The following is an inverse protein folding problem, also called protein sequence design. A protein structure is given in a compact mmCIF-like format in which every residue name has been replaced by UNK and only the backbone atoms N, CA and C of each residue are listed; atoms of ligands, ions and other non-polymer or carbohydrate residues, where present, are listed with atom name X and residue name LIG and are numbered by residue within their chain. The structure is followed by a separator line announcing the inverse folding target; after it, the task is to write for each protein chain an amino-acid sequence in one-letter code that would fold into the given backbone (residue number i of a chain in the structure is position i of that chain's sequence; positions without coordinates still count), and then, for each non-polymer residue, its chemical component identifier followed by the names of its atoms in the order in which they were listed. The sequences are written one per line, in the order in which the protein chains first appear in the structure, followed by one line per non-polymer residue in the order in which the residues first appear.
data_IF_429633150201
#
_entry.id   IF_429633150201
#
_cell.length_a   1.000
_cell.length_b   1.000
_cell.length_c   1.000
_cell.angle_alpha   90.00
_cell.angle_beta   90.00
_cell.angle_gamma   90.00
#
_symmetry.space_group_name_H-M   'P 1'
#
loop_
_entity.id
_entity.type
_entity.pdbx_description
1 polymer ?
#
# COMPACT_ATOMS: atom_id res chain seq x y z
N UNK A 1 11.68 3.40 11.03
CA UNK A 1 10.15 3.22 10.51
C UNK A 1 10.35 4.35 9.32
N UNK A 2 10.02 3.63 8.33
CA UNK A 2 10.09 4.36 6.84
C UNK A 2 8.89 5.17 7.23
N UNK A 3 9.29 6.59 7.04
CA UNK A 3 7.95 7.55 6.75
C UNK A 3 7.98 8.66 5.30
N UNK A 4 6.39 7.86 4.71
CA UNK A 4 5.99 8.83 3.58
C UNK A 4 5.47 10.07 4.35
N UNK A 5 5.89 11.14 3.35
CA UNK A 5 5.26 12.10 3.75
C UNK A 5 4.12 12.35 3.21
N UNK A 6 2.97 11.59 3.06
CA UNK A 6 1.63 11.47 2.24
C UNK A 6 0.78 11.64 2.80
N UNK A 7 -0.33 12.20 3.07
CA UNK A 7 -2.02 11.89 3.41
C UNK A 7 -2.57 11.42 2.27
N UNK A 8 -3.16 9.95 2.97
CA UNK A 8 -3.87 9.28 1.75
C UNK A 8 -5.19 9.83 2.25
N UNK A 9 -6.19 9.15 1.36
CA UNK A 9 -7.64 9.84 1.22
C UNK A 9 -8.39 9.24 3.21
N UNK A 10 -9.73 9.48 3.51
CA UNK A 10 -9.84 9.06 4.92
C UNK A 10 -10.77 7.57 4.55
N UNK A 11 -10.87 7.08 3.79
CA UNK A 11 -11.34 5.71 3.76
C UNK A 11 -10.45 4.90 4.03
N UNK A 12 -8.95 5.04 3.54
CA UNK A 12 -8.15 3.80 3.59
C UNK A 12 -7.75 3.62 4.94
N UNK A 13 -7.63 5.05 5.76
CA UNK A 13 -7.28 4.82 7.36
C UNK A 13 -8.84 4.50 7.82
N UNK A 14 -9.72 4.35 7.53
CA UNK A 14 -10.98 3.86 8.24
C UNK A 14 -11.18 2.74 8.14
N UNK A 15 -10.61 1.98 6.59
CA UNK A 15 -10.46 0.41 6.34
C UNK A 15 -9.35 0.14 7.28
N UNK A 16 -8.22 0.56 7.37
CA UNK A 16 -7.03 0.43 8.22
C UNK A 16 -7.39 0.59 9.43
N UNK A 17 -8.28 0.91 10.23
CA UNK A 17 -8.90 0.97 11.83
C UNK A 17 -9.65 -0.32 11.54
N UNK A 18 -10.41 -0.67 10.73
CA UNK A 18 -11.49 -1.70 10.79
C UNK A 18 -10.38 -2.81 10.29
N UNK A 19 -9.65 -3.37 10.10
CA UNK A 19 -9.26 -4.32 9.77
C UNK A 19 -8.45 -4.83 11.28
N UNK A 20 -8.00 -3.66 12.19
CA UNK A 20 -7.31 -3.99 13.39
C UNK A 20 -8.63 -4.41 14.06
N UNK A 21 -9.37 -3.49 14.03
CA UNK A 21 -10.91 -3.79 15.27
C UNK A 21 -11.07 -5.23 14.75
N UNK A 22 -11.32 -5.96 13.92
CA UNK A 22 -11.60 -7.02 13.62
C UNK A 22 -10.64 -8.08 13.64
N UNK A 23 -9.66 -7.63 14.19
CA UNK A 23 -8.40 -8.61 14.39
C UNK A 23 -7.75 -9.94 13.09
N UNK A 24 -8.15 -9.25 12.15
CA UNK A 24 -7.54 -9.98 10.66
C UNK A 24 -6.19 -10.48 10.59
N UNK A 25 -6.00 -11.26 9.47
CA UNK A 25 -4.56 -11.89 9.22
C UNK A 25 -3.79 -10.51 8.90
N UNK A 26 -2.65 -9.78 8.98
CA UNK A 26 -2.08 -8.30 8.39
C UNK A 26 -1.80 -8.89 7.08
N UNK A 27 -2.37 -9.22 6.44
CA UNK A 27 -2.00 -9.67 4.68
C UNK A 27 -3.50 -8.61 4.13
N UNK A 28 -2.93 -8.30 3.14
CA UNK A 28 -3.93 -7.36 2.18
C UNK A 28 -3.59 -7.39 0.76
N UNK A 29 -4.78 -7.11 0.03
CA UNK A 29 -4.39 -7.48 -1.57
C UNK A 29 -5.12 -5.87 -1.94
N UNK A 30 -4.60 -5.13 -2.78
CA UNK A 30 -4.98 -3.99 -3.63
C UNK A 30 -4.69 -4.69 -4.75
N UNK A 31 -6.32 -4.31 -5.34
CA UNK A 31 -6.85 -4.73 -7.05
C UNK A 31 -7.01 -2.98 -7.41
N UNK A 32 -6.30 -2.29 -8.34
CA UNK A 32 -5.60 -1.33 -8.85
C UNK A 32 -4.32 -0.70 -8.06
N UNK A 33 -3.62 -1.39 -7.50
CA UNK A 33 -2.52 -1.48 -7.18
C UNK A 33 -0.94 -0.23 -7.61
N UNK A 34 -1.26 0.43 -8.73
CA UNK A 34 -0.35 1.11 -9.52
C UNK A 34 -0.12 2.50 -8.81
N UNK A 35 0.38 3.38 -9.84
CA UNK A 35 0.74 4.67 -9.63
C UNK A 35 1.63 5.03 -8.61
N UNK A 36 2.06 6.13 -8.85
CA UNK A 36 2.93 7.37 -7.89
C UNK A 36 3.24 7.55 -6.74
N UNK A 37 1.85 6.58 -6.31
CA UNK A 37 1.76 7.04 -4.51
C UNK A 37 0.45 5.72 -4.27
N UNK A 38 1.15 4.39 -4.77
CA UNK A 38 0.57 3.34 -4.14
C UNK A 38 -0.64 3.18 -2.63
N UNK A 39 -1.56 2.74 -2.28
CA UNK A 39 -1.65 2.82 -1.25
C UNK A 39 -1.70 1.74 -0.49
N UNK A 40 -1.01 0.79 -0.86
CA UNK A 40 -0.71 -0.42 -0.75
C UNK A 40 0.87 0.22 0.66
N UNK A 41 1.50 1.51 0.70
CA UNK A 41 2.63 1.91 1.22
C UNK A 41 2.04 2.21 2.52
N UNK A 42 0.54 2.51 2.64
CA UNK A 42 0.00 3.07 3.89
C UNK A 42 0.14 1.57 4.56
N UNK A 43 -0.54 0.22 4.28
CA UNK A 43 -0.14 -0.62 5.18
C UNK A 43 0.67 -1.73 4.96
N UNK A 44 1.67 -1.17 4.14
CA UNK A 44 3.41 -1.95 4.73
C UNK A 44 3.86 -1.16 5.83
N UNK A 45 3.42 0.38 5.40
CA UNK A 45 4.45 0.77 7.04
C UNK A 45 3.42 0.65 8.20
N UNK A 46 2.32 0.05 8.50
CA UNK A 46 1.52 -0.44 9.57
C UNK A 46 1.66 -2.22 9.86
N UNK A 47 2.95 -2.83 9.05
CA UNK A 47 3.20 -3.86 9.31
C UNK A 47 2.36 -5.14 8.44
N UNK A 48 1.40 -4.64 7.58
CA UNK A 48 0.77 -5.36 6.85
C UNK A 48 1.95 -5.85 5.81
N UNK A 49 1.42 -8.03 5.17
CA UNK A 49 2.07 -7.92 3.88
C UNK A 49 1.39 -7.99 2.91
N UNK A 50 1.79 -7.23 2.36
CA UNK A 50 1.21 -6.50 0.82
C UNK A 50 0.95 -7.16 -0.54
N UNK A 51 -0.09 -7.12 -1.50
CA UNK A 51 -0.33 -7.94 -2.51
C UNK A 51 -1.01 -6.80 -3.64
N UNK A 52 -0.44 -6.46 -4.59
CA UNK A 52 -1.29 -5.29 -5.56
C UNK A 52 -1.45 -6.45 -7.24
N UNK A 53 -2.80 -6.25 -7.65
CA UNK A 53 -2.76 -6.38 -8.96
C UNK A 53 -3.17 -5.14 -9.63
N UNK A 54 -2.56 -4.77 -10.86
CA UNK A 54 -2.60 -4.10 -11.64
C UNK A 54 -2.52 -4.09 -13.27
N UNK A 55 -3.17 -3.60 -14.36
CA UNK A 55 -3.25 -3.98 -15.50
C UNK A 55 -2.50 -3.16 -16.22
N UNK A 56 -2.20 -1.67 -15.80
CA UNK A 56 -1.48 -0.91 -16.84
C UNK A 56 0.40 -1.38 -16.57
N UNK A 57 1.18 -1.63 -17.15
CA UNK A 57 2.92 -1.63 -17.28
C UNK A 57 3.36 -0.21 -16.28
N UNK A 58 2.72 0.84 -16.96
CA UNK A 58 3.45 2.30 -16.54
C UNK A 58 3.31 2.30 -15.57
N UNK A 59 1.38 2.20 -14.55
CA UNK A 59 1.28 2.43 -13.54
C UNK A 59 2.15 1.18 -12.56
N UNK A 60 2.22 0.09 -12.60
CA UNK A 60 3.21 -0.82 -11.92
C UNK A 60 4.91 -0.48 -12.12
N UNK A 61 5.14 -0.12 -12.86
CA UNK A 61 6.50 0.63 -12.90
C UNK A 61 6.62 1.69 -12.30
N UNK A 62 6.01 2.52 -12.24
CA UNK A 62 5.17 3.84 -11.14
C UNK A 62 5.55 3.55 -10.11
N UNK A 63 4.60 2.40 -9.22
CA UNK A 63 4.46 1.77 -8.43
C UNK A 63 5.99 1.26 -7.29
N UNK A 64 6.84 0.65 -8.87
CA UNK A 64 7.74 -0.24 -8.04
C UNK A 64 9.10 0.49 -8.09
N UNK A 65 9.10 1.79 -8.91
CA UNK A 65 9.65 2.89 -8.33
C UNK A 65 9.60 3.94 -7.23
N UNK A 66 8.50 4.15 -7.01
CA UNK A 66 8.12 4.61 -6.19
C UNK A 66 8.35 3.53 -4.57
N UNK A 67 8.53 2.55 -4.69
CA UNK A 67 8.25 1.06 -3.76
C UNK A 67 10.28 1.21 -3.50
N UNK A 68 11.04 0.99 -4.17
CA UNK A 68 12.33 1.20 -4.22
C UNK A 68 13.25 2.07 -3.63
N UNK A 69 12.51 3.68 -4.13
CA UNK A 69 12.70 4.96 -3.65
C UNK A 69 12.81 5.21 -2.28
N UNK A 70 11.62 4.49 -1.53
CA UNK A 70 11.14 4.58 -0.30
C UNK A 70 11.27 3.36 0.53
N UNK A 71 11.94 2.43 -0.10
CA UNK A 71 12.69 1.00 0.50
C UNK A 71 11.47 0.42 0.89
N UNK A 72 10.49 0.55 0.51
CA UNK A 72 9.53 -0.89 0.74
C UNK A 72 9.07 -1.88 -0.62
N UNK A 73 8.60 -3.04 -0.02
CA UNK A 73 8.89 -4.06 -0.46
C UNK A 73 7.13 -3.96 -0.99
N UNK A 74 6.45 -3.70 -1.96
CA UNK A 74 4.95 -4.05 -2.27
C UNK A 74 5.08 -5.06 -3.66
N UNK A 75 4.45 -5.91 -3.28
CA UNK A 75 4.85 -6.87 -3.97
C UNK A 75 3.73 -7.24 -5.29
#
# INVERSE_FOLDING_TARGET
MKKINKIFPAPLYNFLNYTRDAQVDQTILDCGAGGNFPKLALFAIHGFETYGIEISEESIQNAEDFAKKNGFNLN
#
